data_IF_846401269130
#
_entry.id   IF_846401269130
#
_cell.length_a   1.000
_cell.length_b   1.000
_cell.length_c   1.000
_cell.angle_alpha   90.00
_cell.angle_beta   90.00
_cell.angle_gamma   90.00
#
_symmetry.space_group_name_H-M   'P 1'
#
loop_
_entity.id
_entity.type
_entity.pdbx_description
1 polymer ?
#
# COMPACT_ATOMS: atom_id res chain seq x y z
N UNK A 1 -11.78 6.53 -10.03
CA UNK A 1 -10.56 5.98 -9.36
C UNK A 1 -10.15 6.48 -8.20
N UNK A 2 -9.32 7.56 -7.93
CA UNK A 2 -8.35 8.56 -6.93
C UNK A 2 -9.40 8.95 -5.81
N UNK A 3 -10.37 9.17 -6.45
CA UNK A 3 -11.42 9.77 -5.38
C UNK A 3 -12.19 8.95 -4.20
N UNK A 4 -12.77 7.82 -4.96
CA UNK A 4 -13.11 6.37 -4.19
C UNK A 4 -12.24 5.92 -3.30
N UNK A 5 -11.40 5.75 -3.86
CA UNK A 5 -10.00 5.26 -3.13
C UNK A 5 -9.71 5.81 -2.05
N UNK A 6 -9.59 7.44 -2.16
CA UNK A 6 -9.27 8.40 -0.91
C UNK A 6 -10.32 8.42 0.32
N UNK A 7 -11.60 8.24 -0.25
CA UNK A 7 -13.00 8.12 0.35
C UNK A 7 -12.73 7.12 0.97
N UNK A 8 -12.69 5.68 0.60
CA UNK A 8 -12.63 4.58 1.20
C UNK A 8 -11.27 4.08 2.16
N UNK A 9 -10.30 5.12 2.19
CA UNK A 9 -9.17 5.09 3.04
C UNK A 9 -9.66 6.27 4.30
N UNK A 10 -9.95 7.39 4.01
CA UNK A 10 -10.96 8.10 4.89
C UNK A 10 -11.61 7.31 5.93
N UNK A 11 -12.78 6.94 5.19
CA UNK A 11 -14.06 5.84 6.14
C UNK A 11 -12.99 4.93 6.80
N UNK A 12 -12.13 4.14 6.45
CA UNK A 12 -11.28 3.11 7.16
C UNK A 12 -11.24 3.61 8.49
N UNK A 13 -10.02 4.82 8.24
CA UNK A 13 -9.18 5.37 9.17
C UNK A 13 -10.43 5.53 10.36
N UNK A 14 -11.40 6.18 10.25
CA UNK A 14 -11.94 6.63 11.43
C UNK A 14 -12.44 5.97 12.23
N UNK A 15 -12.45 4.57 12.20
CA UNK A 15 -12.91 2.83 12.88
C UNK A 15 -11.92 2.25 13.54
N UNK A 16 -10.24 2.49 13.27
CA UNK A 16 -8.91 1.98 13.57
C UNK A 16 -8.89 1.31 13.04
N UNK A 17 -8.17 0.81 11.83
CA UNK A 17 -8.99 -1.04 11.25
C UNK A 17 -8.30 -1.79 12.14
N UNK A 18 -8.86 -2.81 11.88
CA UNK A 18 -8.15 -3.95 12.40
C UNK A 18 -7.02 -4.83 11.08
N UNK A 19 -6.35 -5.53 11.05
CA UNK A 19 -5.52 -5.80 10.18
C UNK A 19 -6.07 -6.97 9.52
N UNK A 20 -7.19 -7.61 9.26
CA UNK A 20 -7.85 -7.84 8.82
C UNK A 20 -8.78 -7.24 7.52
N UNK A 21 -9.01 -6.27 8.14
CA UNK A 21 -9.87 -4.81 7.64
C UNK A 21 -8.88 -4.28 6.53
N UNK A 22 -7.68 -3.81 6.86
CA UNK A 22 -6.63 -3.77 6.02
C UNK A 22 -6.15 -4.36 4.97
N UNK A 23 -6.23 -5.94 5.16
CA UNK A 23 -6.01 -6.84 4.31
C UNK A 23 -7.22 -6.80 3.05
N UNK A 24 -8.72 -6.71 3.64
CA UNK A 24 -9.64 -6.34 2.87
C UNK A 24 -9.60 -5.50 1.66
N UNK A 25 -9.58 -4.39 2.40
CA UNK A 25 -9.07 -3.23 1.49
C UNK A 25 -7.97 -3.36 0.39
N UNK A 26 -7.28 -3.77 0.68
CA UNK A 26 -6.00 -3.71 -0.14
C UNK A 26 -6.28 -5.05 -1.17
N UNK A 27 -6.56 -5.92 -1.35
CA UNK A 27 -7.23 -7.26 -1.77
C UNK A 27 -8.38 -6.18 -2.61
N UNK A 28 -9.30 -5.56 -2.34
CA UNK A 28 -10.49 -4.41 -2.68
C UNK A 28 -10.35 -3.93 -3.96
N UNK A 29 -8.94 -3.17 -3.38
CA UNK A 29 -8.81 -2.01 -4.68
C UNK A 29 -7.26 -2.55 -5.30
N UNK A 30 -6.32 -3.71 -5.14
CA UNK A 30 -5.32 -4.08 -5.84
C UNK A 30 -5.11 -3.56 -7.02
N UNK A 31 -3.92 -2.74 -7.47
CA UNK A 31 -3.88 -2.09 -8.93
C UNK A 31 -2.91 -3.48 -9.89
N UNK A 32 -2.54 -4.31 -9.20
CA UNK A 32 -1.11 -5.46 -9.36
C UNK A 32 -1.51 -5.52 -10.93
N UNK A 33 -2.89 -5.74 -11.08
CA UNK A 33 -2.97 -6.64 -12.91
C UNK A 33 -2.97 -5.00 -13.64
N UNK A 34 -3.68 -4.34 -13.30
CA UNK A 34 -3.75 -3.07 -14.55
C UNK A 34 -2.05 -2.30 -14.37
N UNK A 35 -1.67 -2.29 -13.31
CA UNK A 35 -0.10 -1.93 -13.44
C UNK A 35 0.89 -2.40 -14.19
N UNK A 36 0.86 -3.97 -13.78
CA UNK A 36 1.39 -4.80 -14.63
C UNK A 36 0.82 -4.84 -16.21
N UNK A 37 -0.18 -4.88 -16.72
CA UNK A 37 -0.45 -4.47 -18.19
C UNK A 37 0.05 -3.68 -18.55
N UNK A 38 -0.47 -2.10 -18.02
CA UNK A 38 0.28 -0.98 -18.53
C UNK A 38 1.69 -0.27 -18.39
N UNK A 39 2.48 -0.83 -17.53
CA UNK A 39 4.24 -0.96 -17.27
C UNK A 39 4.90 -1.92 -18.04
N UNK A 40 4.35 -3.08 -18.25
CA UNK A 40 4.83 -4.22 -18.80
C UNK A 40 6.06 -4.41 -18.26
N UNK A 41 7.04 -4.26 -18.90
CA UNK A 41 8.97 -5.28 -18.66
C UNK A 41 9.16 -3.83 -17.48
N UNK A 42 8.72 -2.71 -17.48
CA UNK A 42 9.08 -1.77 -16.47
C UNK A 42 8.28 -1.84 -14.96
N UNK A 43 6.95 -3.17 -14.83
CA UNK A 43 6.75 -3.36 -13.60
C UNK A 43 7.60 -3.52 -12.45
N UNK A 44 8.53 -4.89 -13.00
CA UNK A 44 8.84 -5.30 -11.60
C UNK A 44 10.37 -4.34 -11.25
N UNK A 45 10.80 -3.60 -11.77
CA UNK A 45 11.97 -2.71 -11.72
C UNK A 45 11.12 -1.21 -10.98
N UNK A 46 10.24 -0.76 -10.98
CA UNK A 46 9.26 0.24 -10.61
C UNK A 46 8.22 -0.44 -9.50
N UNK A 47 8.22 -1.39 -9.66
CA UNK A 47 7.35 -1.81 -7.74
C UNK A 47 8.79 -1.93 -7.05
N UNK A 48 9.92 -2.12 -7.47
CA UNK A 48 10.77 -2.23 -6.07
C UNK A 48 11.34 -0.65 -6.15
N UNK A 49 11.88 0.16 -6.51
CA UNK A 49 11.78 1.32 -6.84
C UNK A 49 10.97 1.95 -5.69
N UNK A 50 9.28 1.83 -5.96
CA UNK A 50 8.49 2.36 -5.11
C UNK A 50 8.42 1.65 -3.73
N UNK A 51 8.92 0.25 -3.33
CA UNK A 51 8.99 -0.39 -2.43
C UNK A 51 9.79 0.59 -1.48
N UNK A 52 11.33 0.93 -2.02
CA UNK A 52 11.85 1.49 -1.64
C UNK A 52 11.90 2.83 -1.12
N UNK A 53 10.94 3.51 -1.81
CA UNK A 53 10.42 4.83 -1.96
C UNK A 53 9.46 5.06 -0.78
N UNK A 54 8.57 3.86 0.55
CA UNK A 54 7.60 4.01 0.41
C UNK A 54 8.69 3.69 2.16
N UNK A 55 9.43 2.61 2.15
CA UNK A 55 10.67 2.73 3.60
C UNK A 55 11.30 4.21 3.64
N UNK A 56 11.82 4.71 2.86
CA UNK A 56 12.27 6.18 2.86
C UNK A 56 11.18 7.17 3.29
N UNK A 57 10.01 6.93 2.86
CA UNK A 57 8.71 7.93 3.46
C UNK A 57 8.48 7.34 4.99
N UNK A 58 8.10 6.21 4.93
CA UNK A 58 8.27 5.82 6.47
C UNK A 58 8.75 6.09 7.77
N UNK A 59 10.43 5.67 7.69
CA UNK A 59 11.30 6.15 8.27
C UNK A 59 12.53 7.08 8.24
N UNK A 60 12.23 8.30 6.82
CA UNK A 60 12.92 9.33 6.86
C UNK A 60 12.25 10.72 6.79
N UNK A 61 10.60 10.35 6.32
CA UNK A 61 9.64 11.25 6.66
C UNK A 61 9.59 11.91 5.24
N UNK A 62 10.18 11.01 3.99
CA UNK A 62 10.39 11.86 2.85
C UNK A 62 9.21 11.83 2.39
N UNK A 63 8.70 12.46 1.18
CA UNK A 63 7.60 12.53 0.24
C UNK A 63 7.65 10.79 -1.00
N UNK A 64 6.47 10.59 -0.83
CA UNK A 64 6.48 9.77 -1.27
C UNK A 64 6.10 10.01 -2.85
N UNK A 65 7.19 9.88 -4.13
CA UNK A 65 7.12 10.09 -5.46
C UNK A 65 5.76 9.49 -6.14
N UNK A 66 5.16 8.31 -6.07
CA UNK A 66 4.05 7.74 -6.53
C UNK A 66 2.77 8.27 -6.04
N UNK A 67 1.95 7.30 -7.12
CA UNK A 67 0.25 7.86 -6.66
C UNK A 67 -0.71 6.88 -6.14
N UNK A 68 -1.77 7.37 -5.34
CA UNK A 68 -2.57 6.17 -4.97
C UNK A 68 -2.37 4.83 -5.25
N UNK A 69 -2.66 4.44 -6.65
CA UNK A 69 -2.72 3.12 -6.82
C UNK A 69 -1.06 2.71 -6.95
N UNK A 70 0.35 3.63 -6.95
CA UNK A 70 1.34 2.77 -6.64
C UNK A 70 1.64 2.73 -5.33
N UNK A 71 0.79 3.36 -4.01
CA UNK A 71 1.08 3.10 -2.43
C UNK A 71 0.03 1.72 -2.50
N UNK A 72 -1.33 1.51 -3.17
CA UNK A 72 -1.79 0.23 -3.34
C UNK A 72 -0.91 -0.65 -3.68
N UNK A 73 -0.39 -0.80 -4.17
CA UNK A 73 0.85 -1.76 -5.29
C UNK A 73 1.60 -2.21 -4.32
N UNK A 74 2.01 -1.08 -3.08
CA UNK A 74 3.15 -1.45 -2.01
C UNK A 74 2.57 -2.00 -0.69
N UNK A 75 1.44 -1.47 -0.34
CA UNK A 75 0.46 -2.25 0.30
C UNK A 75 0.10 -3.52 0.05
N UNK A 76 -0.34 -3.80 -1.49
CA UNK A 76 -0.74 -5.15 -1.75
C UNK A 76 0.69 -6.04 -1.98
N UNK A 77 1.82 -5.41 -2.03
CA UNK A 77 3.12 -6.23 -1.96
C UNK A 77 3.35 -7.06 -0.56
N UNK A 78 3.53 -5.69 0.47
CA UNK A 78 3.68 -6.11 1.96
C UNK A 78 2.36 -7.49 2.48
N UNK A 79 1.32 -7.16 2.27
CA UNK A 79 -0.05 -7.96 2.11
C UNK A 79 0.49 -9.91 1.86
N UNK A 80 0.66 -9.79 0.42
CA UNK A 80 1.72 -11.07 0.11
C UNK A 80 3.00 -11.35 0.71
N UNK A 81 3.93 -10.93 0.87
CA UNK A 81 5.15 -10.99 0.92
C UNK A 81 5.33 -11.39 2.78
N UNK A 82 4.82 -10.55 3.33
CA UNK A 82 5.13 -10.23 5.15
C UNK A 82 4.50 -11.53 5.55
N UNK A 83 3.59 -12.94 5.23
CA UNK A 83 3.34 -14.31 5.76
C UNK A 83 4.81 -14.96 5.69
N UNK A 84 5.55 -14.96 4.17
CA UNK A 84 6.77 -15.95 3.91
C UNK A 84 8.15 -15.24 4.37
N UNK A 85 7.76 -14.32 5.05
CA UNK A 85 9.17 -13.37 5.69
C UNK A 85 9.06 -13.13 7.00
N UNK A 86 7.62 -13.79 7.56
CA UNK A 86 7.90 -13.91 9.22
C UNK A 86 7.71 -12.69 10.14
N UNK A 87 7.37 -11.78 9.32
CA UNK A 87 7.06 -10.42 9.58
C UNK A 87 6.06 -10.57 10.58
N UNK A 88 5.95 -9.74 11.74
CA UNK A 88 5.10 -10.31 12.75
C UNK A 88 3.72 -9.26 12.27
N UNK A 89 2.25 -9.24 12.62
CA UNK A 89 1.55 -9.36 12.27
C UNK A 89 1.14 -7.52 12.42
N UNK A 90 1.48 -7.05 14.04
CA UNK A 90 1.88 -5.96 14.55
C UNK A 90 2.55 -4.87 13.82
N UNK A 91 3.98 -5.54 13.55
CA UNK A 91 4.38 -4.56 12.07
C UNK A 91 3.86 -5.13 10.55
N UNK A 92 2.76 -5.71 10.36
CA UNK A 92 2.16 -5.31 8.80
C UNK A 92 1.39 -4.69 9.45
N UNK A 93 0.57 -4.50 10.24
CA UNK A 93 -0.53 -3.83 10.74
C UNK A 93 0.02 -2.02 10.65
N UNK A 94 0.87 -1.70 11.66
CA UNK A 94 1.46 -0.68 11.37
C UNK A 94 2.11 -0.12 10.14
N UNK A 95 2.60 -1.24 9.12
CA UNK A 95 3.31 -0.41 7.70
C UNK A 95 1.48 -0.20 6.98
N UNK A 96 0.86 -1.07 7.16
CA UNK A 96 -0.32 -0.83 5.94
C UNK A 96 -1.28 0.62 6.93
N UNK A 97 -1.51 0.68 8.20
CA UNK A 97 -1.93 1.69 8.78
C UNK A 97 -1.51 2.67 8.50
N UNK A 98 -0.07 2.98 8.17
CA UNK A 98 0.64 4.46 7.75
C UNK A 98 0.61 4.85 6.64
N UNK A 99 0.74 3.76 5.29
CA UNK A 99 0.33 3.91 4.19
C UNK A 99 -1.87 4.46 4.05
N UNK A 100 -2.30 3.39 4.47
CA UNK A 100 -3.30 3.89 4.46
C UNK A 100 -3.81 5.65 4.83
N UNK A 101 -3.09 6.20 5.91
CA UNK A 101 -2.95 7.42 6.15
C UNK A 101 -2.61 8.59 4.92
N UNK A 102 -1.58 8.11 4.14
CA UNK A 102 -1.03 8.53 2.94
C UNK A 102 -2.39 8.81 1.70
N UNK A 103 -2.91 7.38 1.99
CA UNK A 103 -4.01 8.02 0.90
C UNK A 103 -4.92 8.76 1.09
N UNK A 104 -5.10 9.00 2.08
CA UNK A 104 -6.50 10.11 3.12
C UNK A 104 -5.94 11.25 3.17
N UNK A 105 -4.63 11.49 2.74
CA UNK A 105 -4.46 12.76 2.91
C UNK A 105 -4.98 13.29 1.03
#
# INVERSE_FOLDING_TARGET
>A
MSDELSSAARALLKSEPTLAQLIDFVHTYDPTAQLRASWGERFEPRRDYLLGRVQDMLFLGKEFPGNHAEIVLCMAYCVTTAPYLGVAPAQVQRYLSSLLRELAT
#
